data_IF_543270000844
#
_entry.id   IF_543270000844
#
_cell.length_a   1.000
_cell.length_b   1.000
_cell.length_c   1.000
_cell.angle_alpha   90.00
_cell.angle_beta   90.00
_cell.angle_gamma   90.00
#
_symmetry.space_group_name_H-M   'P 1'
#
loop_
_entity.id
_entity.type
_entity.pdbx_description
1 polymer ?
#
# COMPACT_ATOMS: atom_id res chain seq x y z
N UNK A 1 -5.72 28.52 -16.73
CA UNK A 1 -6.25 28.04 -18.05
C UNK A 1 -5.84 26.81 -17.77
N UNK A 2 -7.57 25.97 -18.10
CA UNK A 2 -7.28 24.58 -18.00
C UNK A 2 -7.42 24.18 -19.51
N UNK A 3 -6.47 23.46 -19.90
CA UNK A 3 -6.84 22.79 -21.43
C UNK A 3 -7.48 21.96 -21.22
N UNK A 4 -8.45 22.06 -21.83
CA UNK A 4 -9.72 20.63 -22.29
C UNK A 4 -8.43 19.61 -22.96
N UNK A 5 -9.24 18.21 -22.88
CA UNK A 5 -8.60 17.14 -23.53
C UNK A 5 -8.96 17.16 -24.49
N UNK A 6 -7.80 16.16 -25.30
CA UNK A 6 -6.17 15.78 -24.79
C UNK A 6 -5.12 17.22 -24.81
N UNK A 7 -4.83 16.78 -23.61
CA UNK A 7 -3.30 17.67 -23.62
C UNK A 7 -2.78 17.26 -24.83
N UNK A 8 -2.39 18.22 -25.57
CA UNK A 8 -1.18 18.44 -26.35
C UNK A 8 0.15 18.13 -25.98
N UNK A 9 0.57 18.63 -24.72
CA UNK A 9 2.21 18.81 -24.17
C UNK A 9 1.84 18.49 -22.65
N UNK A 10 2.65 17.54 -21.87
CA UNK A 10 2.73 17.71 -20.68
C UNK A 10 3.48 18.60 -19.86
N UNK A 11 3.33 19.34 -18.70
CA UNK A 11 3.93 20.12 -18.06
C UNK A 11 3.90 20.03 -16.73
N UNK A 12 5.02 19.84 -15.93
CA UNK A 12 5.15 19.60 -14.46
C UNK A 12 3.88 20.50 -13.24
N UNK A 13 3.30 19.84 -12.92
CA UNK A 13 2.81 20.45 -12.20
C UNK A 13 2.62 20.10 -10.41
N UNK A 14 2.58 21.72 -10.13
CA UNK A 14 2.83 21.53 -8.07
C UNK A 14 1.60 20.98 -8.12
N UNK A 15 1.52 20.47 -7.02
CA UNK A 15 0.06 19.49 -6.18
C UNK A 15 0.69 19.46 -4.07
N UNK A 16 -0.67 19.47 -4.18
CA UNK A 16 -0.69 19.09 -2.47
C UNK A 16 -1.24 17.97 -2.10
N UNK A 17 -0.09 17.14 -1.44
CA UNK A 17 -0.58 15.85 -0.66
C UNK A 17 -2.05 15.44 0.14
N UNK A 18 -2.83 15.04 -0.18
CA UNK A 18 -3.93 14.50 0.30
C UNK A 18 -3.47 14.11 1.65
N UNK A 19 -2.52 13.34 1.90
CA UNK A 19 -2.17 12.34 3.00
C UNK A 19 -1.03 13.55 4.04
N UNK A 20 -0.21 13.86 3.80
CA UNK A 20 1.12 14.76 4.15
C UNK A 20 1.06 16.33 4.42
N UNK A 21 -0.16 16.52 3.31
CA UNK A 21 -0.28 17.94 3.35
C UNK A 21 0.69 18.51 2.46
N UNK A 22 2.33 17.89 2.21
CA UNK A 22 3.24 18.78 1.51
C UNK A 22 3.05 18.90 -0.13
N UNK A 23 3.66 19.86 -0.27
CA UNK A 23 3.55 20.53 -2.20
C UNK A 23 4.74 19.40 -2.60
N UNK A 24 4.34 18.82 -3.74
CA UNK A 24 5.49 17.75 -4.56
C UNK A 24 4.89 18.36 -6.16
N UNK A 25 5.76 17.74 -7.08
CA UNK A 25 5.74 17.70 -8.17
C UNK A 25 5.30 16.55 -9.17
N UNK A 26 4.68 16.49 -9.70
CA UNK A 26 4.05 15.97 -10.44
C UNK A 26 4.89 16.16 -12.28
N UNK A 27 5.69 15.57 -12.46
CA UNK A 27 6.29 16.20 -13.68
C UNK A 27 6.19 15.08 -15.07
N UNK A 28 6.19 15.54 -15.69
CA UNK A 28 6.04 15.48 -17.22
C UNK A 28 6.66 14.11 -17.81
N UNK A 29 7.65 13.69 -16.91
CA UNK A 29 8.03 12.53 -17.11
C UNK A 29 7.15 11.49 -16.52
N UNK A 30 6.72 11.55 -15.27
CA UNK A 30 5.87 11.54 -14.80
C UNK A 30 4.15 11.13 -15.51
N UNK A 31 3.69 11.82 -15.46
CA UNK A 31 3.05 12.31 -16.70
C UNK A 31 2.44 11.02 -17.94
N UNK A 32 3.41 11.39 -19.05
CA UNK A 32 3.69 10.71 -19.79
C UNK A 32 3.53 8.94 -19.48
N UNK A 33 4.52 8.93 -18.52
CA UNK A 33 4.25 7.15 -17.78
C UNK A 33 3.31 6.49 -17.36
N UNK A 34 2.53 7.70 -16.65
CA UNK A 34 1.00 7.55 -16.19
C UNK A 34 -0.24 6.95 -17.08
N UNK A 35 0.12 8.07 -18.65
CA UNK A 35 -0.73 7.99 -19.69
C UNK A 35 -0.70 6.83 -20.47
N UNK A 36 1.09 6.78 -21.03
CA UNK A 36 1.44 5.77 -21.94
C UNK A 36 1.89 4.77 -22.23
N UNK A 37 2.17 4.32 -20.32
CA UNK A 37 2.97 2.85 -19.85
C UNK A 37 1.77 2.15 -19.17
N UNK A 38 0.85 3.26 -18.30
CA UNK A 38 0.44 2.33 -17.32
C UNK A 38 -1.41 3.17 -17.74
N UNK A 39 -1.62 3.44 -18.69
CA UNK A 39 -2.87 3.64 -19.79
C UNK A 39 -3.89 4.09 -18.33
N UNK A 40 -3.27 5.08 -17.71
CA UNK A 40 -4.42 6.10 -17.17
C UNK A 40 -5.28 7.09 -17.65
N UNK A 41 -5.86 7.73 -17.49
CA UNK A 41 -6.67 8.17 -18.81
C UNK A 41 -5.76 9.66 -18.17
N UNK A 42 -5.51 10.74 -19.09
CA UNK A 42 -4.87 11.62 -19.65
C UNK A 42 -5.14 13.05 -18.58
N UNK A 43 -6.38 12.90 -17.62
CA UNK A 43 -6.89 13.86 -17.06
C UNK A 43 -6.33 13.70 -15.51
N UNK A 44 -5.92 12.07 -15.20
CA UNK A 44 -5.29 11.71 -13.95
C UNK A 44 -4.15 11.78 -13.49
N UNK A 45 -4.29 12.69 -12.29
CA UNK A 45 -3.39 13.08 -11.05
C UNK A 45 -3.50 12.21 -10.25
N UNK A 46 -1.99 11.91 -9.35
CA UNK A 46 -1.70 11.84 -8.04
C UNK A 46 -2.22 12.79 -6.79
N UNK A 47 -3.25 11.79 -6.20
CA UNK A 47 -3.69 12.50 -4.72
C UNK A 47 -2.24 12.64 -3.79
N UNK A 48 -1.49 11.82 -4.28
CA UNK A 48 -0.49 11.63 -3.03
C UNK A 48 1.05 11.94 -3.30
N UNK A 49 2.02 12.41 -2.79
CA UNK A 49 3.16 12.06 -3.13
C UNK A 49 3.55 10.91 -3.52
N UNK A 50 5.23 11.29 -3.90
CA UNK A 50 5.54 9.40 -4.22
C UNK A 50 5.64 8.68 -3.02
N UNK A 51 6.65 9.62 -1.97
CA UNK A 51 6.62 8.60 -0.81
C UNK A 51 5.55 8.01 0.04
N UNK A 52 4.31 9.38 -0.19
CA UNK A 52 3.17 8.50 0.47
C UNK A 52 2.81 7.47 -0.69
N UNK A 53 3.05 7.68 -2.22
CA UNK A 53 2.12 6.60 -2.71
C UNK A 53 2.88 5.26 -2.08
N UNK A 54 4.42 5.58 -1.53
CA UNK A 54 5.28 4.22 -1.86
C UNK A 54 4.69 3.52 -0.47
N UNK A 55 4.82 4.30 0.50
CA UNK A 55 4.02 4.04 1.84
C UNK A 55 2.96 3.17 2.01
N UNK A 56 1.87 3.51 1.10
CA UNK A 56 0.65 2.93 1.02
C UNK A 56 0.50 1.43 0.20
N UNK A 57 1.44 1.48 -0.98
CA UNK A 57 1.92 0.59 -1.59
C UNK A 57 2.50 -0.64 -0.76
N UNK A 58 3.85 -0.24 0.03
CA UNK A 58 4.09 -1.11 1.53
C UNK A 58 3.04 -1.97 2.21
N UNK A 59 2.56 -0.92 2.68
CA UNK A 59 1.30 -1.35 3.55
C UNK A 59 0.06 -2.30 2.41
N UNK A 60 -0.40 -1.90 1.43
CA UNK A 60 -1.32 -3.01 0.69
C UNK A 60 -0.75 -4.36 0.69
N UNK A 61 1.15 -4.54 0.22
CA UNK A 61 1.77 -5.67 0.24
C UNK A 61 1.77 -6.08 1.08
N UNK A 62 2.01 -5.42 2.75
CA UNK A 62 1.32 -5.83 3.86
C UNK A 62 -0.07 -7.22 4.27
N UNK A 63 -0.62 -6.46 4.02
CA UNK A 63 -2.10 -6.58 4.42
C UNK A 63 -2.39 -8.00 3.12
N UNK A 64 -1.42 -7.77 2.22
CA UNK A 64 -1.73 -9.13 0.86
C UNK A 64 -1.20 -10.40 1.50
N UNK A 65 0.45 -10.57 2.33
CA UNK A 65 0.84 -11.17 2.90
C UNK A 65 0.20 -11.58 4.18
N UNK A 66 -0.22 -10.93 4.98
CA UNK A 66 -1.12 -10.92 6.00
C UNK A 66 -2.04 -11.89 5.94
N UNK A 67 -2.91 -11.62 4.55
CA UNK A 67 -4.01 -12.29 4.44
C UNK A 67 -3.75 -13.98 3.48
N UNK A 68 -2.62 -14.44 3.10
CA UNK A 68 -2.44 -15.76 2.88
C UNK A 68 -1.51 -15.97 3.87
N UNK A 69 -1.07 -15.40 4.73
CA UNK A 69 -0.81 -16.51 5.56
C UNK A 69 -1.85 -16.63 6.88
N UNK A 70 -2.55 -15.92 6.93
CA UNK A 70 -4.01 -16.26 7.74
C UNK A 70 -4.71 -16.91 6.87
N UNK A 71 -5.40 -17.00 5.97
CA UNK A 71 -5.71 -17.94 4.90
C UNK A 71 -5.24 -19.58 5.04
N UNK A 72 -4.00 -19.76 5.35
CA UNK A 72 -3.25 -20.82 5.51
C UNK A 72 -3.19 -21.07 6.79
N UNK A 73 -3.44 -20.06 7.78
CA UNK A 73 -3.73 -20.64 9.34
C UNK A 73 -4.75 -21.17 9.45
N UNK A 74 -5.80 -20.84 8.73
CA UNK A 74 -7.07 -20.87 8.78
C UNK A 74 -7.38 -22.61 8.16
N UNK A 75 -6.71 -22.91 7.42
CA UNK A 75 -6.69 -24.21 6.42
C UNK A 75 -5.76 -25.01 7.12
N UNK A 76 -4.90 -24.86 7.66
CA UNK A 76 -3.83 -25.96 8.32
C UNK A 76 -4.16 -25.80 9.29
N UNK A 77 -5.31 -25.23 10.67
CA UNK A 77 -5.15 -25.57 11.80
C UNK A 77 -4.26 -25.37 12.65
N UNK A 78 -4.24 -26.76 13.43
CA UNK A 78 -3.17 -26.96 14.32
C UNK A 78 -1.26 -27.40 13.40
N UNK A 79 -1.38 -28.21 12.30
CA UNK A 79 0.01 -28.07 11.82
C UNK A 79 0.46 -26.63 11.19
N UNK A 80 0.01 -25.77 11.95
CA UNK A 80 0.72 -24.75 11.73
C UNK A 80 1.83 -24.34 12.20
N UNK A 81 3.03 -23.97 11.54
CA UNK A 81 4.35 -23.89 12.16
C UNK A 81 4.34 -22.30 12.99
N UNK A 82 5.04 -22.77 14.41
CA UNK A 82 5.29 -21.80 15.28
C UNK A 82 5.85 -20.14 14.33
N UNK A 83 6.98 -20.47 13.70
CA UNK A 83 7.54 -19.48 12.90
C UNK A 83 6.14 -18.48 11.65
N UNK A 84 5.52 -19.34 11.73
CA UNK A 84 4.56 -18.44 10.46
C UNK A 84 3.19 -17.41 11.40
N UNK A 85 3.24 -18.17 12.68
CA UNK A 85 2.15 -17.38 13.62
C UNK A 85 3.45 -15.96 14.10
N UNK A 86 4.32 -16.28 14.47
CA UNK A 86 5.38 -14.78 14.63
C UNK A 86 5.79 -14.01 13.81
N UNK A 87 5.77 -14.20 12.23
CA UNK A 87 5.24 -13.63 11.22
C UNK A 87 4.00 -13.07 11.00
N UNK A 88 2.81 -13.67 11.56
CA UNK A 88 1.22 -13.21 11.54
C UNK A 88 1.45 -11.96 12.08
N UNK A 89 2.31 -11.66 13.69
CA UNK A 89 2.10 -10.90 14.87
C UNK A 89 2.88 -9.90 14.56
N UNK A 90 4.37 -10.08 14.07
CA UNK A 90 5.00 -9.06 13.53
C UNK A 90 4.35 -8.22 12.36
N UNK A 91 4.04 -8.72 11.09
CA UNK A 91 3.26 -8.07 10.43
C UNK A 91 2.25 -7.00 10.41
N UNK A 92 1.33 -7.45 11.47
CA UNK A 92 0.17 -6.76 11.96
C UNK A 92 0.92 -5.79 13.05
N UNK A 93 2.05 -5.84 14.11
CA UNK A 93 2.51 -5.00 14.52
C UNK A 93 2.96 -3.47 13.63
N UNK A 94 3.54 -4.38 12.36
CA UNK A 94 4.66 -3.19 11.54
C UNK A 94 3.31 -2.23 10.80
N UNK A 95 2.01 -2.73 10.92
CA UNK A 95 1.29 -2.31 10.36
C UNK A 95 0.32 -0.96 11.42
N UNK A 96 0.31 -1.56 12.67
CA UNK A 96 -0.32 -0.78 13.31
C UNK A 96 -1.69 -1.63 14.08
N UNK A 97 -1.53 -2.42 13.40
CA UNK A 97 -2.75 -2.76 13.96
C UNK A 97 -2.41 -4.38 15.07
N UNK A 98 -2.60 -3.61 16.82
CA UNK A 98 -1.55 -3.97 17.73
C UNK A 98 -2.85 -5.25 18.01
N UNK A 99 -4.25 -4.77 18.03
CA UNK A 99 -5.50 -5.77 18.87
C UNK A 99 -5.31 -7.43 17.87
N UNK A 100 -4.69 -6.84 16.53
CA UNK A 100 -4.85 -8.49 15.92
C UNK A 100 -3.79 -8.82 16.20
N UNK A 101 -2.12 -7.83 16.16
CA UNK A 101 -1.05 -8.68 16.71
C UNK A 101 -1.27 -9.28 17.92
N UNK A 102 -1.78 -8.73 18.85
CA UNK A 102 -2.22 -9.49 20.50
C UNK A 102 -3.38 -10.51 20.21
N UNK A 103 -4.07 -10.93 19.53
CA UNK A 103 -4.56 -11.70 19.08
C UNK A 103 -3.88 -13.30 18.66
N UNK A 104 -3.55 -13.01 17.88
CA UNK A 104 -2.16 -14.03 17.43
C UNK A 104 -1.22 -14.55 18.28
N UNK A 105 -0.78 -13.84 19.21
CA UNK A 105 0.36 -13.64 20.00
C UNK A 105 -0.83 -14.84 21.05
N UNK A 106 -1.80 -14.37 21.66
CA UNK A 106 -2.83 -15.50 22.46
C UNK A 106 -2.99 -16.36 21.89
N UNK A 107 -3.09 -16.77 20.75
CA UNK A 107 -2.96 -18.42 19.69
C UNK A 107 -1.43 -19.07 20.26
N UNK A 108 -0.92 -17.97 19.93
CA UNK A 108 0.63 -18.55 19.97
C UNK A 108 0.61 -19.37 21.22
N UNK A 109 0.57 -18.74 22.08
CA UNK A 109 0.23 -19.59 23.53
C UNK A 109 -0.37 -20.23 24.29
N UNK A 110 -1.51 -20.14 23.67
CA UNK A 110 -2.48 -21.27 23.54
C UNK A 110 -2.16 -22.60 23.16
N UNK A 111 -1.24 -22.65 21.93
CA UNK A 111 -0.98 -24.01 21.42
C UNK A 111 0.67 -24.46 21.91
N UNK A 112 1.41 -23.60 22.25
CA UNK A 112 2.81 -24.08 22.44
C UNK A 112 2.94 -23.20 23.47
#
# INVERSE_FOLDING_TARGET
MSLLPPYFVYFDQTRISENCKLEFIFSTIEQKHWYEKLKFWVQSYPKHCPNCRNIIRIKKNINTKISIFVKEFKDKGDSISIEKLIQIIELYSRIGKREKAKYYLSVLKKKF
#
